data_IF_846410464125
#
_entry.id   IF_846410464125
#
_cell.length_a   1.000
_cell.length_b   1.000
_cell.length_c   1.000
_cell.angle_alpha   90.00
_cell.angle_beta   90.00
_cell.angle_gamma   90.00
#
_symmetry.space_group_name_H-M   'P 1'
#
loop_
_entity.id
_entity.type
_entity.pdbx_description
1 polymer ?
#
# COMPACT_ATOMS: atom_id res chain seq x y z
N UNK A 1 18.81 -1.11 21.56
CA UNK A 1 17.45 -0.20 21.57
C UNK A 1 17.00 -1.31 23.01
N UNK A 2 16.02 -0.56 23.24
CA UNK A 2 14.37 -1.80 23.89
C UNK A 2 13.18 -1.90 23.31
N UNK A 3 13.11 -2.50 23.13
CA UNK A 3 11.74 -3.34 22.22
C UNK A 3 10.74 -2.16 23.29
N UNK A 4 9.71 -1.88 22.03
CA UNK A 4 8.90 -0.84 22.45
C UNK A 4 7.22 -1.75 22.54
N UNK A 5 7.31 -2.11 21.51
CA UNK A 5 5.71 -3.79 21.11
C UNK A 5 6.35 -4.73 20.83
N UNK A 6 5.75 -5.56 20.49
CA UNK A 6 5.63 -6.93 19.63
C UNK A 6 4.03 -6.99 19.44
N UNK A 7 3.97 -7.25 17.97
CA UNK A 7 2.84 -7.16 17.44
C UNK A 7 2.60 -8.94 16.80
N UNK A 8 1.25 -9.30 16.89
CA UNK A 8 1.42 -11.33 16.74
C UNK A 8 0.26 -11.37 16.08
N UNK A 9 -0.45 -10.46 15.25
CA UNK A 9 -1.59 -10.64 14.42
C UNK A 9 -1.37 -11.40 13.22
N UNK A 10 -0.06 -11.50 12.70
CA UNK A 10 -0.01 -12.18 11.38
C UNK A 10 0.19 -14.01 11.92
N UNK A 11 -0.01 -14.92 11.03
CA UNK A 11 0.32 -16.35 11.18
C UNK A 11 1.14 -16.92 10.46
N UNK A 12 1.81 -15.71 10.04
CA UNK A 12 3.36 -16.83 8.86
C UNK A 12 4.00 -15.82 9.17
N UNK A 13 5.16 -15.74 8.21
CA UNK A 13 6.11 -14.50 8.55
C UNK A 13 5.79 -13.18 7.57
N UNK A 14 6.31 -12.07 8.56
CA UNK A 14 6.08 -11.22 7.71
C UNK A 14 7.09 -10.52 6.78
N UNK A 15 6.84 -10.19 5.40
CA UNK A 15 7.77 -9.66 4.27
C UNK A 15 8.33 -7.92 4.35
N UNK A 16 7.40 -7.97 4.95
CA UNK A 16 7.88 -5.88 4.96
C UNK A 16 6.58 -5.24 5.71
N UNK A 17 7.20 -4.07 6.23
CA UNK A 17 6.70 -3.19 7.12
C UNK A 17 6.61 -2.22 6.26
N UNK A 18 6.01 -0.83 6.16
CA UNK A 18 6.25 0.60 5.91
C UNK A 18 5.03 1.52 6.59
N UNK A 19 6.15 2.73 7.01
CA UNK A 19 5.20 3.77 7.69
C UNK A 19 4.32 4.53 6.66
N UNK A 20 3.08 5.22 6.90
CA UNK A 20 2.47 6.32 6.53
C UNK A 20 3.71 7.70 6.61
N UNK A 21 3.80 8.32 5.23
CA UNK A 21 4.80 9.65 5.41
C UNK A 21 4.38 10.70 6.38
N UNK A 22 5.03 11.03 6.97
CA UNK A 22 4.81 12.35 8.23
C UNK A 22 4.50 13.55 7.25
N UNK A 23 3.20 14.04 8.13
CA UNK A 23 2.30 15.29 7.36
C UNK A 23 1.59 14.96 6.43
N UNK A 24 0.43 14.15 6.50
CA UNK A 24 -0.35 13.80 6.04
C UNK A 24 -1.71 12.90 6.84
N UNK A 25 -2.46 12.82 6.51
CA UNK A 25 -3.86 12.19 7.15
C UNK A 25 -4.10 11.23 7.89
N UNK A 26 -2.84 10.41 7.34
CA UNK A 26 -2.86 9.06 7.63
C UNK A 26 -1.05 8.74 8.15
N UNK A 27 -0.38 9.81 8.90
CA UNK A 27 0.28 10.18 9.00
C UNK A 27 1.39 8.92 10.34
N UNK A 28 -0.38 8.49 11.03
CA UNK A 28 0.24 7.70 12.53
C UNK A 28 0.05 5.99 12.14
N UNK A 29 -0.17 5.66 10.61
CA UNK A 29 -0.11 4.30 10.30
C UNK A 29 1.09 3.85 10.28
N UNK A 30 0.98 2.42 10.23
CA UNK A 30 2.16 1.44 9.98
C UNK A 30 1.05 0.53 9.47
N UNK A 31 1.70 -0.09 8.29
CA UNK A 31 1.62 -1.41 7.26
C UNK A 31 2.19 -2.34 6.93
N UNK A 32 1.97 -3.77 7.41
CA UNK A 32 2.75 -4.67 7.23
C UNK A 32 1.80 -5.80 6.69
N UNK A 33 3.40 -6.59 6.02
CA UNK A 33 2.83 -7.14 4.75
C UNK A 33 3.20 -8.69 5.10
N UNK A 34 2.42 -9.72 4.67
CA UNK A 34 2.78 -10.81 5.15
C UNK A 34 2.60 -12.30 4.24
N UNK A 35 3.50 -13.33 4.37
CA UNK A 35 2.77 -14.55 3.76
C UNK A 35 1.65 -15.30 3.83
N UNK A 36 1.08 -14.79 4.97
CA UNK A 36 -0.54 -15.28 5.49
C UNK A 36 -1.44 -14.72 4.35
N UNK A 37 -0.94 -13.60 3.57
CA UNK A 37 -1.73 -13.11 2.28
C UNK A 37 -2.69 -11.97 2.46
N UNK A 38 -2.41 -11.34 3.69
CA UNK A 38 -3.21 -9.99 4.38
C UNK A 38 -2.18 -8.97 4.57
N UNK A 39 -2.76 -8.18 4.77
CA UNK A 39 -1.81 -6.41 5.17
C UNK A 39 -2.57 -5.73 6.47
N UNK A 40 -2.05 -5.91 7.06
CA UNK A 40 -2.62 -5.03 8.65
C UNK A 40 -2.26 -3.96 8.51
N UNK A 41 -3.19 -2.98 8.96
CA UNK A 41 -3.13 -1.67 9.07
C UNK A 41 -2.74 -1.27 10.73
N UNK A 42 -2.09 -0.83 11.01
CA UNK A 42 -1.78 -0.37 12.53
C UNK A 42 -1.51 1.06 12.91
N UNK A 43 -2.51 1.72 13.64
CA UNK A 43 -2.19 2.84 14.16
C UNK A 43 -0.73 2.74 15.47
N UNK A 44 -0.17 3.70 15.13
CA UNK A 44 1.03 3.66 15.81
C UNK A 44 0.87 4.54 17.03
N UNK A 45 0.10 5.26 17.11
CA UNK A 45 -0.08 5.94 18.64
C UNK A 45 -0.72 5.05 19.39
N UNK A 46 -1.79 4.24 19.23
CA UNK A 46 -1.92 2.90 20.01
C UNK A 46 -1.02 1.83 20.49
N UNK A 47 -0.14 1.58 19.27
CA UNK A 47 1.34 0.81 20.19
C UNK A 47 1.88 1.90 20.84
N UNK A 48 2.04 3.20 20.88
CA UNK A 48 2.90 4.15 22.01
C UNK A 48 2.11 4.32 23.14
N UNK A 49 0.94 3.73 22.93
CA UNK A 49 0.16 4.10 24.15
C UNK A 49 0.06 2.86 24.97
N UNK A 50 0.88 1.44 24.56
CA UNK A 50 0.68 0.21 24.87
C UNK A 50 -0.65 0.07 24.74
N UNK A 51 -1.67 -0.03 24.42
CA UNK A 51 -3.02 -0.66 23.91
C UNK A 51 -3.05 -1.83 23.13
N UNK A 52 -3.64 -2.78 23.27
CA UNK A 52 -3.85 -4.42 23.29
C UNK A 52 -4.21 -4.34 21.79
N UNK A 53 -5.12 -3.39 21.52
CA UNK A 53 -5.79 -3.52 19.77
C UNK A 53 -5.18 -2.61 18.79
N UNK A 54 -3.95 -2.92 18.45
CA UNK A 54 -2.97 -2.04 17.69
C UNK A 54 -3.58 -1.76 16.29
N UNK A 55 -4.44 -3.14 15.69
CA UNK A 55 -4.99 -3.78 14.19
C UNK A 55 -6.09 -2.50 14.32
N UNK A 56 -6.43 -1.59 13.31
CA UNK A 56 -7.25 -0.74 13.00
C UNK A 56 -8.07 -1.54 11.22
N UNK A 57 -7.16 -2.18 10.65
CA UNK A 57 -7.83 -2.84 9.69
C UNK A 57 -7.29 -4.19 8.85
N UNK A 58 -7.74 -5.58 8.56
CA UNK A 58 -6.54 -6.09 7.66
C UNK A 58 -7.34 -6.27 6.21
N UNK A 59 -6.88 -5.81 5.32
CA UNK A 59 -6.75 -6.12 3.93
C UNK A 59 -6.54 -7.38 3.20
N UNK A 60 -7.82 -7.56 2.84
CA UNK A 60 -7.73 -8.99 1.88
C UNK A 60 -7.78 -9.16 0.68
N UNK A 61 -7.24 -10.03 0.09
CA UNK A 61 -7.70 -10.12 -1.62
C UNK A 61 -6.22 -10.81 -2.49
N UNK A 62 -5.24 -10.69 -1.62
CA UNK A 62 -4.02 -11.03 -2.04
C UNK A 62 -4.32 -12.57 -2.18
N UNK A 63 -3.70 -13.61 -3.28
CA UNK A 63 -3.34 -14.96 -3.33
C UNK A 63 -2.41 -15.91 -3.28
N UNK A 64 -1.99 -14.60 -2.88
CA UNK A 64 -0.14 -15.46 -2.51
C UNK A 64 0.54 -14.14 -1.66
N UNK A 65 1.60 -14.71 -1.10
CA UNK A 65 2.39 -14.12 -0.29
C UNK A 65 2.72 -12.54 -0.47
N UNK A 66 2.37 -11.48 0.48
CA UNK A 66 2.31 -9.76 0.06
C UNK A 66 4.00 -9.65 0.65
N UNK A 67 5.03 -9.84 -0.58
CA UNK A 67 6.32 -9.02 -0.97
C UNK A 67 6.50 -7.58 -0.24
N UNK A 68 5.75 -6.71 -0.74
CA UNK A 68 6.09 -5.19 -0.60
C UNK A 68 4.64 -4.89 -0.33
N UNK A 69 4.77 -3.32 0.57
CA UNK A 69 3.64 -2.19 0.40
C UNK A 69 4.58 -1.35 0.61
N UNK A 70 3.53 -0.20 -0.07
CA UNK A 70 4.59 0.49 0.08
C UNK A 70 3.35 2.04 0.12
N UNK A 71 3.22 2.86 1.18
CA UNK A 71 2.64 4.26 1.41
C UNK A 71 2.93 4.95 0.32
N UNK A 72 1.76 5.73 -0.64
CA UNK A 72 1.60 7.17 -1.58
C UNK A 72 2.01 8.10 -0.79
N UNK A 73 2.38 9.48 -1.37
CA UNK A 73 2.54 10.47 -0.56
C UNK A 73 1.75 10.94 -0.39
N UNK A 74 0.43 10.99 -0.28
CA UNK A 74 -0.85 11.55 -0.09
C UNK A 74 -1.10 11.09 1.24
N UNK A 75 -0.15 9.57 1.82
CA UNK A 75 -0.67 8.79 2.73
C UNK A 75 -2.35 8.22 2.70
N UNK A 76 -3.02 8.62 1.95
CA UNK A 76 -4.33 7.83 1.45
C UNK A 76 -4.04 6.27 1.04
N UNK A 77 -3.47 6.63 -0.62
CA UNK A 77 -2.97 5.38 -0.83
C UNK A 77 -2.18 4.56 -0.71
N UNK A 78 -2.10 3.45 -0.67
CA UNK A 78 -0.96 2.29 -0.78
C UNK A 78 -0.83 1.35 -1.81
N UNK A 79 0.05 1.18 -1.67
CA UNK A 79 0.55 -0.31 -3.27
C UNK A 79 1.03 -1.39 -2.05
N UNK A 80 0.45 -2.36 -2.81
CA UNK A 80 0.79 -3.60 -2.55
C UNK A 80 1.48 -4.66 -3.70
N UNK A 81 2.28 -5.55 -3.60
CA UNK A 81 2.77 -6.44 -4.68
C UNK A 81 3.17 -8.17 -4.03
N UNK A 82 2.65 -8.98 -4.93
CA UNK A 82 2.50 -10.04 -4.40
C UNK A 82 3.14 -11.14 -5.18
N UNK A 83 3.29 -12.25 -4.57
CA UNK A 83 3.66 -13.95 -5.35
C UNK A 83 2.57 -14.29 -6.09
N UNK A 84 1.48 -13.45 -6.51
CA UNK A 84 -0.07 -14.06 -6.96
C UNK A 84 0.18 -13.54 -8.45
N UNK A 85 1.65 -12.49 -8.66
CA UNK A 85 1.80 -11.74 -9.80
C UNK A 85 0.61 -10.24 -10.03
N UNK A 86 0.55 -9.98 -8.59
CA UNK A 86 -0.75 -8.80 -8.48
C UNK A 86 -0.29 -7.50 -7.96
N UNK A 87 -0.31 -6.70 -8.92
CA UNK A 87 0.32 -5.01 -7.90
C UNK A 87 -1.57 -4.56 -7.30
N UNK A 88 -1.57 -4.25 -6.39
CA UNK A 88 -3.21 -3.67 -6.07
C UNK A 88 -2.94 -2.21 -5.15
N UNK A 89 -3.45 -1.24 -5.01
CA UNK A 89 -3.79 0.20 -4.70
C UNK A 89 -5.05 -0.24 -3.96
N UNK A 90 -4.71 0.27 -2.92
CA UNK A 90 -5.61 0.18 -1.54
C UNK A 90 -6.14 1.98 -1.20
N UNK A 91 -7.40 2.46 -1.10
CA UNK A 91 -8.09 3.32 -0.61
C UNK A 91 -7.99 3.55 0.75
N UNK A 92 -7.10 4.20 1.66
CA UNK A 92 -7.83 4.02 3.02
C UNK A 92 -8.96 5.60 3.85
N UNK A 93 -9.15 5.57 2.64
CA UNK A 93 -10.17 7.14 2.52
C UNK A 93 -11.79 6.21 2.59
N UNK A 94 -11.49 5.39 2.23
CA UNK A 94 -12.66 4.20 2.43
C UNK A 94 -13.24 3.68 3.80
N UNK A 95 -14.08 3.62 4.07
CA UNK A 95 -14.33 2.30 5.29
C UNK A 95 -15.71 1.43 4.71
N UNK A 96 -15.51 0.06 4.49
CA UNK A 96 -14.46 -0.55 4.38
C UNK A 96 -13.00 0.03 3.54
N UNK A 97 -11.79 -0.30 3.64
CA UNK A 97 -10.53 0.27 2.78
C UNK A 97 -10.82 -0.62 1.71
N UNK A 98 -10.99 -0.15 0.50
CA UNK A 98 -11.44 -0.98 -1.16
C UNK A 98 -10.18 -0.62 -1.45
N UNK A 99 -9.78 -2.10 -2.32
CA UNK A 99 -9.10 -1.98 -3.35
C UNK A 99 -9.37 -1.33 -4.44
N UNK A 100 -8.86 -0.11 -4.87
CA UNK A 100 -9.12 0.86 -6.11
C UNK A 100 -8.53 0.57 -7.36
N UNK A 101 -7.83 -0.66 -7.53
CA UNK A 101 -6.73 -1.03 -8.92
C UNK A 101 -6.50 -2.41 -8.21
N UNK A 102 -6.04 -3.14 -9.58
CA UNK A 102 -5.61 -4.28 -9.40
C UNK A 102 -4.92 -4.35 -11.01
N UNK A 103 -3.47 -4.26 -10.58
CA UNK A 103 -2.57 -4.78 -12.11
C UNK A 103 -2.23 -6.13 -12.06
N UNK A 104 -2.70 -6.88 -12.94
CA UNK A 104 -1.37 -8.36 -13.31
C UNK A 104 -0.33 -8.29 -14.08
N UNK A 105 0.45 -9.14 -13.83
CA UNK A 105 2.02 -9.23 -14.91
C UNK A 105 1.64 -10.71 -14.68
N UNK A 106 3.52 -11.37 -15.59
CA UNK A 106 3.57 -12.54 -15.81
C UNK A 106 4.09 -13.47 -14.84
N UNK A 107 4.85 -12.44 -14.18
CA UNK A 107 5.44 -13.23 -12.77
C UNK A 107 5.41 -12.38 -11.58
N UNK A 108 5.88 -12.89 -10.58
CA UNK A 108 6.05 -12.57 -9.37
C UNK A 108 6.41 -11.02 -9.04
N UNK A 109 5.93 -10.09 -8.02
CA UNK A 109 6.40 -8.71 -8.52
C UNK A 109 6.47 -8.55 -7.10
N UNK A 110 7.98 -8.48 -6.83
CA UNK A 110 8.86 -8.34 -5.95
C UNK A 110 8.85 -6.89 -4.76
N UNK A 111 9.04 -5.85 -5.83
CA UNK A 111 8.68 -4.79 -4.75
C UNK A 111 7.79 -3.56 -5.81
N UNK A 112 7.48 -2.13 -4.88
CA UNK A 112 7.09 -1.65 -5.89
C UNK A 112 7.57 -0.34 -4.90
N UNK A 113 7.60 1.17 -6.27
CA UNK A 113 7.79 2.25 -5.12
C UNK A 113 7.16 3.25 -5.73
N UNK A 114 6.76 4.28 -5.31
CA UNK A 114 6.04 5.69 -5.69
C UNK A 114 7.20 6.63 -6.51
N UNK A 115 6.62 7.36 -7.37
CA UNK A 115 7.76 8.09 -7.88
C UNK A 115 7.34 9.48 -7.01
N UNK A 116 8.40 9.88 -7.14
CA UNK A 116 8.58 11.62 -5.82
C UNK A 116 7.04 12.78 -6.51
N UNK A 117 7.10 12.76 -7.70
CA UNK A 117 6.52 13.71 -7.88
C UNK A 117 4.80 13.23 -7.67
N UNK A 118 4.48 12.17 -7.64
CA UNK A 118 3.17 11.51 -7.27
C UNK A 118 2.82 11.88 -6.15
N UNK A 119 4.17 12.23 -5.04
CA UNK A 119 4.13 12.44 -3.29
C UNK A 119 3.26 14.06 -3.02
N UNK A 120 3.38 14.74 -4.24
CA UNK A 120 3.03 16.22 -3.58
C UNK A 120 1.69 16.17 -4.07
N UNK A 121 0.63 15.85 -3.55
CA UNK A 121 -0.65 15.78 -3.33
C UNK A 121 -1.30 17.59 -2.62
N UNK A 122 -1.54 18.62 -3.16
CA UNK A 122 -1.89 19.46 -3.14
C UNK A 122 -3.01 19.55 -2.04
N UNK A 123 -3.02 20.38 -1.10
CA UNK A 123 -4.80 20.14 -0.06
C UNK A 123 -5.73 20.79 -0.60
N UNK A 124 -5.99 20.66 -1.84
CA UNK A 124 -7.01 21.28 -2.20
C UNK A 124 -7.87 19.86 -2.58
N UNK A 125 -7.30 19.17 -2.92
CA UNK A 125 -7.88 17.54 -3.38
C UNK A 125 -8.67 16.57 -2.97
N UNK A 126 -8.34 17.36 -1.45
CA UNK A 126 -9.20 16.42 -0.31
C UNK A 126 -10.69 16.21 -0.33
N UNK A 127 -11.31 16.87 -1.00
CA UNK A 127 -12.87 16.62 -1.29
C UNK A 127 -13.20 15.80 -1.57
N UNK A 128 -12.89 15.91 -2.88
CA UNK A 128 -13.39 14.73 -4.10
C UNK A 128 -13.12 13.15 -4.01
N UNK A 129 -14.65 12.34 -4.23
CA UNK A 129 -14.24 10.87 -4.56
C UNK A 129 -13.34 10.60 -6.07
N UNK A 130 -12.83 11.55 -6.46
CA UNK A 130 -12.28 11.59 -7.84
C UNK A 130 -10.54 11.55 -7.25
N UNK A 131 -9.81 11.32 -6.13
CA UNK A 131 -8.37 11.33 -5.58
C UNK A 131 -7.83 10.34 -6.52
N UNK A 132 -8.53 9.58 -7.59
CA UNK A 132 -7.37 8.61 -8.57
C UNK A 132 -7.39 9.51 -9.65
N UNK A 133 -7.75 11.23 -8.89
CA UNK A 133 -6.96 11.78 -10.38
C UNK A 133 -5.98 11.90 -10.83
N UNK A 134 -5.41 11.78 -11.78
CA UNK A 134 -4.29 12.57 -12.41
C UNK A 134 -3.05 12.14 -12.07
N UNK A 135 -2.48 10.73 -12.63
CA UNK A 135 -1.27 11.03 -12.40
C UNK A 135 -0.24 10.41 -11.00
N UNK A 136 -0.87 9.36 -10.47
CA UNK A 136 0.19 8.88 -9.17
C UNK A 136 0.97 7.67 -10.19
N UNK A 137 1.80 7.97 -10.11
CA UNK A 137 3.06 7.36 -10.72
C UNK A 137 3.52 6.08 -9.87
N UNK A 138 3.72 4.81 -9.98
CA UNK A 138 4.56 4.21 -9.41
C UNK A 138 5.44 3.08 -10.20
N UNK A 139 6.36 2.30 -10.14
CA UNK A 139 7.26 0.71 -10.54
C UNK A 139 7.45 0.23 -9.82
N UNK A 140 7.32 -1.07 -10.59
CA UNK A 140 7.53 -2.38 -9.83
C UNK A 140 8.43 -2.97 -10.90
N UNK A 141 9.14 -3.98 -9.86
CA UNK A 141 10.13 -4.90 -10.33
C UNK A 141 9.85 -6.27 -10.11
N UNK A 142 9.89 -7.24 -11.06
CA UNK A 142 9.36 -8.66 -11.38
C UNK A 142 10.54 -9.46 -11.45
N UNK A 143 9.89 -10.88 -11.12
CA UNK A 143 11.09 -11.86 -11.27
C UNK A 143 11.45 -12.45 -12.58
N UNK A 144 10.82 -11.68 -13.89
CA UNK A 144 11.34 -11.71 -15.01
C UNK A 144 12.59 -10.80 -15.25
N UNK A 145 13.04 -10.03 -14.48
CA UNK A 145 13.98 -9.13 -14.75
C UNK A 145 13.76 -7.89 -14.87
N UNK A 146 12.26 -7.50 -15.29
CA UNK A 146 12.05 -6.15 -15.59
C UNK A 146 11.33 -5.09 -14.85
N UNK A 147 11.53 -4.09 -14.96
CA UNK A 147 10.85 -3.32 -14.06
C UNK A 147 9.67 -2.25 -14.98
N UNK A 148 8.81 -2.00 -14.47
CA UNK A 148 7.76 -1.60 -15.05
C UNK A 148 7.12 -0.36 -14.52
N UNK A 149 6.65 1.06 -15.09
CA UNK A 149 6.24 1.71 -14.92
C UNK A 149 4.78 2.24 -15.06
N UNK A 150 3.98 2.52 -14.31
CA UNK A 150 2.59 2.46 -14.05
C UNK A 150 2.42 3.76 -13.69
N UNK A 151 1.15 4.84 -14.93
CA UNK A 151 0.37 5.84 -13.87
C UNK A 151 -0.89 5.22 -13.94
N UNK A 152 -1.30 5.37 -12.26
CA UNK A 152 -3.00 5.17 -12.40
C UNK A 152 -3.76 6.69 -13.53
N UNK A 153 -4.22 5.88 -14.13
CA UNK A 153 -5.80 6.75 -14.65
C UNK A 153 -6.84 6.60 -13.84
N UNK A 154 -7.35 8.12 -14.31
CA UNK A 154 -8.59 8.06 -13.34
C UNK A 154 -10.09 7.07 -13.23
N UNK A 155 -10.49 7.20 -12.75
CA UNK A 155 -11.61 6.53 -12.53
C UNK A 155 -12.50 5.82 -14.10
N UNK A 156 -12.38 4.49 -14.45
CA UNK A 156 -12.59 4.40 -15.88
C UNK A 156 -11.74 3.70 -16.91
N UNK A 157 -10.52 3.62 -16.77
CA UNK A 157 -9.65 3.51 -18.30
C UNK A 157 -8.37 2.76 -17.48
N UNK A 158 -8.05 1.48 -18.26
CA UNK A 158 -6.68 0.72 -17.97
C UNK A 158 -5.72 1.48 -17.50
N UNK A 159 -4.90 0.85 -16.72
CA UNK A 159 -3.40 1.54 -17.04
C UNK A 159 -2.67 1.64 -18.37
N UNK A 160 -2.04 2.15 -18.48
CA UNK A 160 -1.03 2.09 -19.98
C UNK A 160 -0.09 2.09 -19.80
N UNK A 161 0.19 0.73 -20.25
CA UNK A 161 1.70 -0.28 -19.89
C UNK A 161 2.42 0.69 -20.71
N UNK A 162 3.90 1.73 -19.97
CA UNK A 162 4.93 2.51 -20.59
C UNK A 162 6.02 1.73 -20.77
N UNK A 163 6.36 1.03 -22.03
CA UNK A 163 7.76 0.45 -22.05
C UNK A 163 8.81 1.40 -22.05
#
# INVERSE_FOLDING_TARGET
GKQVACLTEHAQPVRTVTFARPNVSYSDHMFVGSDDRTITVHDVQAIRSHVSETAVAALQGHRGWVLDVQAGGNGRVIASTCSDHVVRLWDLGTSPIECIMTQTQKTPIWGVAWHPDSMEGTREDMGSSTLMAAGHRFITGSDDGHVRMYRSAGTGTRADEVV
#
